data_IF_961903576452
#
_entry.id   IF_961903576452
#
_cell.length_a   1.000
_cell.length_b   1.000
_cell.length_c   1.000
_cell.angle_alpha   90.00
_cell.angle_beta   90.00
_cell.angle_gamma   90.00
#
_symmetry.space_group_name_H-M   'P 1'
#
loop_
_entity.id
_entity.type
_entity.pdbx_description
1 polymer ?
2 non-polymer ?
3 non-polymer ?
4 non-polymer ?
5 water ?
#
# COMPACT_ATOMS: atom_id res chain seq x y z
N UNK A 1 27.33 8.72 11.75
CA UNK A 1 26.99 9.58 10.60
C UNK A 1 25.88 10.55 10.92
N UNK A 2 25.60 11.46 10.01
CA UNK A 2 24.45 12.31 10.06
C UNK A 2 23.65 11.82 8.89
N UNK A 3 22.39 11.46 9.11
CA UNK A 3 21.58 10.79 8.09
C UNK A 3 20.37 11.70 7.86
N UNK A 4 20.22 12.27 6.69
CA UNK A 4 19.01 13.01 6.29
C UNK A 4 17.94 11.97 5.95
N UNK A 5 16.75 12.46 5.77
CA UNK A 5 15.61 11.53 5.67
C UNK A 5 14.86 11.56 4.34
N UNK A 6 15.49 12.12 3.29
CA UNK A 6 14.92 12.04 1.98
C UNK A 6 14.72 10.63 1.43
N UNK A 7 15.57 9.68 1.83
CA UNK A 7 15.36 8.30 1.53
C UNK A 7 15.17 7.57 2.86
N UNK A 8 14.73 6.32 2.79
CA UNK A 8 14.64 5.54 4.03
C UNK A 8 16.03 5.34 4.66
N UNK A 9 16.14 5.44 6.01
CA UNK A 9 17.46 5.41 6.71
C UNK A 9 17.88 3.98 6.97
N UNK A 10 18.50 3.38 5.95
CA UNK A 10 18.90 1.99 5.97
C UNK A 10 20.38 1.83 6.27
N UNK A 11 20.69 0.95 7.19
CA UNK A 11 22.08 0.69 7.60
C UNK A 11 22.36 -0.80 7.52
N UNK A 12 23.66 -1.14 7.55
CA UNK A 12 24.08 -2.56 7.53
C UNK A 12 24.11 -3.08 8.94
N UNK A 13 23.61 -4.28 9.13
CA UNK A 13 23.76 -4.93 10.42
C UNK A 13 24.44 -6.30 10.24
N UNK A 14 24.98 -6.84 11.32
CA UNK A 14 25.56 -8.17 11.26
C UNK A 14 25.31 -8.87 12.58
N UNK A 15 24.76 -10.06 12.50
CA UNK A 15 24.43 -10.91 13.68
C UNK A 15 25.00 -12.30 13.43
N UNK A 16 25.95 -12.67 14.30
CA UNK A 16 26.66 -13.93 14.19
C UNK A 16 26.94 -14.37 12.77
N UNK A 17 27.60 -13.53 12.03
CA UNK A 17 27.96 -13.95 10.67
C UNK A 17 26.93 -13.72 9.58
N UNK A 18 25.71 -13.27 9.94
CA UNK A 18 24.68 -12.92 8.95
C UNK A 18 24.73 -11.41 8.67
N UNK A 19 25.04 -11.03 7.44
CA UNK A 19 25.17 -9.62 7.10
C UNK A 19 23.86 -9.25 6.44
N UNK A 20 23.16 -8.22 6.95
CA UNK A 20 21.82 -7.82 6.44
C UNK A 20 21.73 -6.29 6.44
N UNK A 21 20.57 -5.76 6.02
CA UNK A 21 20.33 -4.33 6.07
C UNK A 21 19.04 -4.16 6.92
N UNK A 22 18.93 -3.00 7.55
CA UNK A 22 17.71 -2.72 8.30
C UNK A 22 17.46 -1.23 8.38
N UNK A 23 16.21 -0.92 8.70
CA UNK A 23 15.76 0.48 8.76
C UNK A 23 15.79 1.00 10.13
N UNK A 24 16.43 2.15 10.30
CA UNK A 24 16.42 2.83 11.63
C UNK A 24 15.07 3.50 11.89
N UNK A 25 14.26 2.95 12.83
CA UNK A 25 12.86 3.42 13.02
C UNK A 25 12.64 3.95 14.39
N UNK A 26 12.59 5.25 14.52
CA UNK A 26 12.38 5.89 15.84
C UNK A 26 10.93 5.70 16.38
N UNK A 27 10.02 5.22 15.48
CA UNK A 27 8.73 4.78 15.90
C UNK A 27 8.62 3.32 16.28
N UNK A 28 9.76 2.66 16.46
CA UNK A 28 9.73 1.29 16.90
C UNK A 28 10.31 1.23 18.29
N UNK A 29 9.58 0.57 19.21
CA UNK A 29 10.16 0.34 20.50
C UNK A 29 11.22 -0.79 20.46
N UNK A 30 11.04 -1.74 19.55
CA UNK A 30 11.75 -3.01 19.53
C UNK A 30 12.39 -3.16 18.16
N UNK A 31 13.27 -4.14 18.04
CA UNK A 31 13.99 -4.52 16.81
C UNK A 31 13.42 -5.81 16.27
N UNK A 32 13.02 -5.81 15.01
CA UNK A 32 12.34 -6.94 14.34
C UNK A 32 13.02 -7.26 13.01
N UNK A 33 13.54 -8.51 12.90
CA UNK A 33 14.27 -8.99 11.71
C UNK A 33 13.57 -10.19 11.19
N UNK A 34 13.53 -10.29 9.89
CA UNK A 34 12.92 -11.45 9.26
C UNK A 34 13.95 -12.48 8.78
N UNK A 35 15.08 -12.03 8.22
CA UNK A 35 15.88 -12.90 7.40
C UNK A 35 17.15 -13.41 8.15
N UNK A 36 16.96 -13.78 9.42
CA UNK A 36 18.03 -14.13 10.35
C UNK A 36 17.56 -15.35 11.10
N UNK A 37 18.51 -16.21 11.46
CA UNK A 37 18.30 -17.28 12.48
C UNK A 37 19.20 -17.01 13.70
N UNK A 38 18.70 -17.40 14.86
CA UNK A 38 19.44 -17.33 16.09
C UNK A 38 19.18 -18.66 16.77
N UNK A 39 20.20 -19.17 17.49
CA UNK A 39 20.11 -20.45 18.14
C UNK A 39 19.34 -20.47 19.40
N UNK A 40 18.79 -21.65 19.66
CA UNK A 40 18.28 -22.01 20.92
C UNK A 40 16.83 -21.55 21.20
N UNK A 41 16.48 -21.54 22.48
CA UNK A 41 15.05 -21.24 22.86
C UNK A 41 14.74 -19.76 22.72
N UNK A 42 13.44 -19.53 22.52
CA UNK A 42 12.92 -18.17 22.43
C UNK A 42 11.64 -18.09 23.21
N UNK A 43 11.17 -16.87 23.41
CA UNK A 43 9.86 -16.59 24.02
C UNK A 43 8.90 -16.10 22.97
N UNK A 44 7.80 -16.80 22.74
CA UNK A 44 6.86 -16.32 21.77
C UNK A 44 6.14 -15.04 22.25
N UNK A 45 6.07 -14.04 21.40
CA UNK A 45 5.47 -12.72 21.78
C UNK A 45 4.57 -12.31 20.59
N UNK A 46 3.54 -11.52 20.89
CA UNK A 46 2.76 -10.86 19.86
C UNK A 46 3.08 -9.46 19.91
N UNK A 47 3.39 -8.85 18.76
CA UNK A 47 3.60 -7.46 18.78
C UNK A 47 2.63 -6.69 17.87
N UNK A 48 2.47 -5.41 18.18
CA UNK A 48 1.58 -4.53 17.40
C UNK A 48 2.36 -3.72 16.37
N UNK A 49 1.88 -3.79 15.15
CA UNK A 49 2.32 -2.76 14.08
C UNK A 49 1.16 -2.04 13.54
N UNK A 50 1.36 -1.19 12.51
CA UNK A 50 0.29 -0.36 12.02
C UNK A 50 -0.82 -1.17 11.37
N UNK A 51 -0.47 -2.38 10.87
CA UNK A 51 -1.38 -3.17 10.10
C UNK A 51 -2.05 -4.34 10.81
N UNK A 52 -1.73 -4.47 12.08
CA UNK A 52 -2.16 -5.58 12.90
C UNK A 52 -1.12 -6.17 13.76
N UNK A 53 -1.42 -7.36 14.33
CA UNK A 53 -0.53 -8.03 15.21
C UNK A 53 0.29 -9.08 14.48
N UNK A 54 1.51 -9.33 14.94
CA UNK A 54 2.29 -10.40 14.33
C UNK A 54 2.94 -11.22 15.46
N UNK A 55 3.11 -12.51 15.23
CA UNK A 55 3.80 -13.42 16.15
C UNK A 55 5.27 -13.39 15.80
N UNK A 56 6.10 -13.17 16.81
CA UNK A 56 7.53 -13.15 16.76
C UNK A 56 8.15 -14.09 17.80
N UNK A 57 9.41 -14.39 17.54
CA UNK A 57 10.28 -15.02 18.53
C UNK A 57 11.14 -13.96 19.22
N UNK A 58 11.10 -13.96 20.56
CA UNK A 58 11.93 -13.06 21.30
C UNK A 58 13.20 -13.77 21.78
N UNK A 59 14.29 -13.16 21.49
CA UNK A 59 15.67 -13.55 21.92
C UNK A 59 16.27 -12.38 22.65
N UNK A 60 16.77 -12.63 23.87
CA UNK A 60 17.37 -11.59 24.67
C UNK A 60 18.86 -11.50 24.60
N UNK A 61 19.34 -10.31 24.90
CA UNK A 61 20.77 -10.03 25.02
C UNK A 61 21.56 -10.59 23.88
N UNK A 62 21.15 -10.21 22.68
CA UNK A 62 21.81 -10.63 21.43
C UNK A 62 22.87 -9.66 21.08
N UNK A 63 24.13 -10.11 20.81
CA UNK A 63 25.15 -9.27 20.19
C UNK A 63 24.91 -9.02 18.76
N UNK A 64 24.97 -7.74 18.39
CA UNK A 64 24.68 -7.33 17.01
C UNK A 64 25.54 -6.08 16.71
N UNK A 65 25.92 -5.95 15.47
CA UNK A 65 26.72 -4.85 14.98
C UNK A 65 25.82 -4.06 14.01
N UNK A 66 25.68 -2.79 14.27
CA UNK A 66 24.86 -1.84 13.50
C UNK A 66 25.78 -0.78 12.96
N UNK A 67 25.83 -0.68 11.65
CA UNK A 67 26.72 0.29 10.95
C UNK A 67 28.10 0.29 11.64
N UNK A 68 28.60 -0.91 11.89
CA UNK A 68 29.93 -1.12 12.53
C UNK A 68 30.12 -0.86 14.04
N UNK A 69 29.03 -0.68 14.78
CA UNK A 69 29.08 -0.38 16.18
C UNK A 69 28.50 -1.63 16.86
N UNK A 70 29.25 -2.25 17.74
CA UNK A 70 28.74 -3.43 18.49
C UNK A 70 27.81 -3.06 19.64
N UNK A 71 26.58 -3.58 19.66
CA UNK A 71 25.67 -3.36 20.74
C UNK A 71 25.03 -4.69 21.15
N UNK A 72 24.30 -4.66 22.23
CA UNK A 72 23.65 -5.85 22.78
C UNK A 72 22.22 -5.52 23.09
N UNK A 73 21.27 -6.37 22.68
CA UNK A 73 19.90 -6.17 23.14
C UNK A 73 18.95 -7.24 22.59
N UNK A 74 17.68 -7.09 22.91
CA UNK A 74 16.61 -7.96 22.49
C UNK A 74 16.38 -7.85 20.99
N UNK A 75 16.27 -8.99 20.33
CA UNK A 75 15.96 -9.03 18.89
C UNK A 75 14.72 -9.89 18.71
N UNK A 76 13.75 -9.38 17.96
CA UNK A 76 12.56 -10.14 17.65
C UNK A 76 12.66 -10.67 16.23
N UNK A 77 12.35 -11.93 16.03
CA UNK A 77 12.37 -12.54 14.70
C UNK A 77 10.95 -12.89 14.27
N UNK A 78 10.57 -12.33 13.15
CA UNK A 78 9.26 -12.64 12.56
C UNK A 78 9.00 -11.90 11.29
N UNK A 79 7.76 -12.05 10.76
CA UNK A 79 7.45 -11.44 9.44
C UNK A 79 7.38 -9.99 9.47
N UNK A 80 8.04 -9.34 8.53
CA UNK A 80 7.95 -7.92 8.44
C UNK A 80 8.32 -7.53 7.03
N UNK A 81 7.72 -6.49 6.47
CA UNK A 81 8.17 -6.04 5.11
C UNK A 81 9.51 -5.35 5.11
N UNK A 82 10.04 -5.01 6.25
CA UNK A 82 11.33 -4.42 6.31
C UNK A 82 12.00 -4.82 7.59
N UNK A 83 13.24 -5.25 7.56
CA UNK A 83 13.98 -5.34 8.83
C UNK A 83 13.98 -4.00 9.52
N UNK A 84 13.77 -3.99 10.85
CA UNK A 84 13.66 -2.76 11.61
C UNK A 84 14.59 -2.71 12.81
N UNK A 85 15.37 -1.59 12.93
CA UNK A 85 16.14 -1.38 14.17
C UNK A 85 15.35 -0.35 15.03
N UNK A 86 14.95 -0.74 16.24
CA UNK A 86 14.18 0.12 17.11
C UNK A 86 15.00 0.91 18.13
N UNK A 87 14.26 1.68 18.97
CA UNK A 87 14.87 2.49 20.01
C UNK A 87 15.74 1.64 21.00
N UNK A 88 15.39 0.37 21.17
CA UNK A 88 16.08 -0.45 22.16
C UNK A 88 17.53 -0.57 21.83
N UNK A 89 17.86 -0.60 20.54
CA UNK A 89 19.22 -0.65 20.10
C UNK A 89 19.74 0.73 19.67
N UNK A 90 18.90 1.65 19.19
CA UNK A 90 19.39 2.95 18.82
C UNK A 90 19.95 3.76 20.00
N UNK A 91 19.39 3.56 21.18
CA UNK A 91 19.88 4.22 22.39
C UNK A 91 21.33 3.76 22.68
N UNK A 92 21.65 2.55 22.27
CA UNK A 92 23.05 2.02 22.48
C UNK A 92 24.04 2.56 21.58
N UNK A 93 23.63 3.25 20.52
CA UNK A 93 24.51 3.91 19.60
C UNK A 93 24.67 5.36 19.95
N UNK A 94 23.94 5.81 20.96
CA UNK A 94 23.77 7.20 21.29
C UNK A 94 23.05 8.05 20.27
N UNK A 95 22.14 7.44 19.51
CA UNK A 95 21.49 8.11 18.35
C UNK A 95 20.61 9.29 18.84
N UNK A 96 20.61 10.37 18.10
CA UNK A 96 19.69 11.43 18.40
C UNK A 96 18.94 11.78 17.13
N UNK A 97 17.74 12.37 17.33
CA UNK A 97 17.07 13.02 16.24
C UNK A 97 17.26 14.51 16.43
N UNK A 98 17.58 15.20 15.34
CA UNK A 98 17.82 16.61 15.32
C UNK A 98 16.86 17.27 14.33
N UNK A 99 15.97 18.15 14.82
CA UNK A 99 14.88 18.74 13.99
C UNK A 99 14.55 20.17 14.38
N UNK B 1 15.21 21.21 18.14
CA UNK B 1 15.72 20.39 19.24
C UNK B 1 16.60 19.18 18.83
N UNK B 2 17.32 18.66 19.80
CA UNK B 2 18.16 17.42 19.66
C UNK B 2 17.64 16.47 20.72
N UNK B 3 17.06 15.37 20.34
CA UNK B 3 16.55 14.48 21.34
C UNK B 3 17.10 13.07 21.28
N UNK B 4 17.30 12.49 22.46
CA UNK B 4 17.66 11.09 22.59
C UNK B 4 16.40 10.24 22.48
N UNK B 5 16.59 8.92 22.52
CA UNK B 5 15.52 7.99 22.11
C UNK B 5 15.22 7.01 23.22
N UNK B 6 15.65 7.40 24.44
CA UNK B 6 15.25 6.61 25.61
C UNK B 6 13.71 6.54 25.84
N UNK B 7 12.99 7.58 25.45
CA UNK B 7 11.53 7.51 25.42
C UNK B 7 11.08 7.67 23.98
N UNK B 8 9.81 7.41 23.81
CA UNK B 8 9.19 7.70 22.50
C UNK B 8 9.33 9.17 22.18
N UNK B 9 9.68 9.48 20.94
CA UNK B 9 9.83 10.89 20.55
C UNK B 9 8.44 11.51 20.13
N UNK B 10 7.80 12.03 21.12
CA UNK B 10 6.40 12.53 20.89
C UNK B 10 6.45 14.06 20.88
N UNK B 11 5.79 14.65 19.91
CA UNK B 11 5.74 16.06 19.81
C UNK B 11 4.28 16.51 19.59
N UNK B 12 3.97 17.81 19.81
CA UNK B 12 2.66 18.34 19.52
C UNK B 12 2.75 19.02 18.18
N UNK B 13 1.70 18.83 17.36
CA UNK B 13 1.63 19.53 16.07
C UNK B 13 0.23 20.07 15.85
N UNK B 14 0.17 21.11 15.04
CA UNK B 14 -1.13 21.69 14.64
C UNK B 14 -1.42 21.27 13.20
N UNK B 15 -2.51 20.53 13.00
CA UNK B 15 -2.87 19.95 11.66
C UNK B 15 -4.20 20.55 11.32
N UNK B 16 -4.22 21.34 10.25
CA UNK B 16 -5.49 21.99 9.85
C UNK B 16 -6.09 22.85 11.03
N UNK B 17 -5.28 23.61 11.76
CA UNK B 17 -5.79 24.35 12.86
C UNK B 17 -6.13 23.54 14.14
N UNK B 18 -5.84 22.23 14.19
CA UNK B 18 -6.18 21.40 15.38
C UNK B 18 -4.91 20.80 16.02
N UNK B 19 -4.84 20.83 17.37
CA UNK B 19 -3.58 20.31 17.99
C UNK B 19 -3.67 18.86 18.33
N UNK B 20 -2.63 18.10 18.01
CA UNK B 20 -2.58 16.69 18.34
C UNK B 20 -1.13 16.33 18.70
N UNK B 21 -0.97 15.26 19.45
CA UNK B 21 0.38 14.68 19.68
C UNK B 21 0.67 13.62 18.65
N UNK B 22 1.93 13.42 18.35
CA UNK B 22 2.28 12.40 17.39
C UNK B 22 3.74 12.01 17.58
N UNK B 23 4.04 10.81 17.12
CA UNK B 23 5.37 10.22 17.25
C UNK B 23 6.22 10.53 16.04
N UNK B 24 7.41 11.10 16.24
CA UNK B 24 8.35 11.31 15.18
C UNK B 24 8.95 9.96 14.76
N UNK B 25 8.64 9.56 13.50
CA UNK B 25 8.82 8.21 13.07
C UNK B 25 9.68 8.09 11.78
N UNK B 26 11.01 7.91 11.98
CA UNK B 26 11.91 7.78 10.84
C UNK B 26 11.65 6.54 9.97
N UNK B 27 11.00 5.51 10.51
CA UNK B 27 10.56 4.41 9.72
C UNK B 27 9.21 4.50 9.04
N UNK B 28 8.69 5.72 8.92
CA UNK B 28 7.42 5.96 8.27
C UNK B 28 7.69 6.82 7.07
N UNK B 29 7.21 6.40 5.92
CA UNK B 29 7.27 7.30 4.76
C UNK B 29 6.37 8.51 4.88
N UNK B 30 5.22 8.31 5.52
CA UNK B 30 4.10 9.22 5.52
C UNK B 30 3.70 9.59 6.95
N UNK B 31 2.85 10.60 7.07
CA UNK B 31 2.21 11.09 8.30
C UNK B 31 0.78 10.58 8.43
N UNK B 32 0.47 9.86 9.54
CA UNK B 32 -0.80 9.11 9.65
C UNK B 32 -1.40 9.47 11.00
N UNK B 33 -2.60 10.02 10.97
CA UNK B 33 -3.35 10.34 12.19
C UNK B 33 -4.67 9.69 12.26
N UNK B 34 -5.12 9.34 13.48
CA UNK B 34 -6.46 8.79 13.51
C UNK B 34 -7.47 9.63 14.33
N UNK B 35 -7.02 10.63 15.07
CA UNK B 35 -8.07 11.24 15.95
C UNK B 35 -8.65 12.54 15.44
N UNK B 36 -8.84 12.71 14.11
CA UNK B 36 -8.99 14.04 13.51
C UNK B 36 -9.84 14.01 12.22
N UNK B 37 -10.67 15.03 11.95
CA UNK B 37 -11.45 15.08 10.73
C UNK B 37 -10.80 16.23 10.03
N UNK B 38 -10.62 16.08 8.74
CA UNK B 38 -10.13 17.16 7.91
C UNK B 38 -11.14 17.52 6.82
N UNK B 39 -11.14 18.76 6.38
CA UNK B 39 -12.08 19.16 5.37
C UNK B 39 -11.70 18.88 3.95
N UNK B 40 -12.72 18.85 3.10
CA UNK B 40 -12.55 18.76 1.67
C UNK B 40 -12.32 17.37 1.13
N UNK B 41 -11.91 17.34 -0.14
CA UNK B 41 -11.74 16.13 -0.88
C UNK B 41 -10.50 15.33 -0.48
N UNK B 42 -10.59 14.04 -0.68
CA UNK B 42 -9.48 13.11 -0.43
C UNK B 42 -9.45 11.99 -1.46
N UNK B 43 -8.38 11.21 -1.45
CA UNK B 43 -8.24 10.06 -2.31
C UNK B 43 -7.98 8.82 -1.44
N UNK B 44 -8.54 7.69 -1.81
CA UNK B 44 -8.32 6.46 -1.06
C UNK B 44 -6.96 5.83 -1.37
N UNK B 45 -6.18 5.54 -0.32
CA UNK B 45 -4.94 4.87 -0.46
C UNK B 45 -4.86 3.74 0.58
N UNK B 46 -3.81 2.96 0.46
CA UNK B 46 -3.52 1.96 1.49
C UNK B 46 -2.04 2.05 1.92
N UNK B 47 -1.86 1.92 3.22
CA UNK B 47 -0.54 1.91 3.80
C UNK B 47 -0.28 0.49 4.26
N UNK B 48 1.01 0.22 4.40
CA UNK B 48 1.50 -1.17 4.85
C UNK B 48 2.42 -0.94 6.03
N UNK B 49 2.25 -1.77 7.05
CA UNK B 49 3.22 -1.87 8.10
C UNK B 49 3.40 -3.31 8.49
N UNK B 50 3.90 -3.52 9.70
CA UNK B 50 4.24 -4.84 10.16
C UNK B 50 3.20 -5.93 10.10
N UNK B 51 1.98 -5.50 10.42
CA UNK B 51 0.86 -6.44 10.59
C UNK B 51 0.01 -6.70 9.33
N UNK B 52 0.20 -5.88 8.32
CA UNK B 52 -0.59 -5.86 7.13
C UNK B 52 -0.89 -4.46 6.62
N UNK B 53 -2.00 -4.34 5.90
CA UNK B 53 -2.31 -3.04 5.23
C UNK B 53 -3.55 -2.45 5.86
N UNK B 54 -3.69 -1.11 5.84
CA UNK B 54 -4.90 -0.44 6.31
C UNK B 54 -5.26 0.57 5.25
N UNK B 55 -6.57 0.74 5.09
CA UNK B 55 -7.13 1.78 4.23
C UNK B 55 -7.15 3.13 4.94
N UNK B 56 -6.70 4.16 4.22
CA UNK B 56 -6.62 5.51 4.66
C UNK B 56 -7.25 6.49 3.65
N UNK B 57 -7.59 7.68 4.17
CA UNK B 57 -7.89 8.83 3.32
C UNK B 57 -6.62 9.59 3.19
N UNK B 58 -6.26 9.97 1.95
CA UNK B 58 -5.10 10.84 1.66
C UNK B 58 -5.66 12.23 1.44
N UNK B 59 -5.25 13.14 2.29
CA UNK B 59 -5.51 14.57 2.19
C UNK B 59 -4.25 15.28 1.82
N UNK B 60 -4.21 15.81 0.62
CA UNK B 60 -3.12 16.69 0.19
C UNK B 60 -3.42 18.10 0.66
N UNK B 61 -2.37 18.93 0.67
CA UNK B 61 -2.52 20.37 0.82
C UNK B 61 -3.07 20.75 2.20
N UNK B 62 -2.57 20.07 3.28
CA UNK B 62 -2.97 20.34 4.62
C UNK B 62 -1.95 21.32 5.28
N UNK B 63 -2.41 22.45 5.87
CA UNK B 63 -1.49 23.35 6.54
C UNK B 63 -1.12 22.71 7.88
N UNK B 64 0.16 22.71 8.22
CA UNK B 64 0.65 22.07 9.43
C UNK B 64 1.62 22.96 10.08
N UNK B 65 1.56 23.06 11.42
CA UNK B 65 2.62 23.76 12.16
C UNK B 65 3.34 22.76 13.06
N UNK B 66 4.65 22.68 12.91
CA UNK B 66 5.45 21.69 13.57
C UNK B 66 6.83 22.25 13.86
N UNK B 67 7.25 22.16 15.12
CA UNK B 67 8.62 22.56 15.52
C UNK B 67 8.99 23.96 14.96
N UNK B 68 8.03 24.90 15.10
CA UNK B 68 8.22 26.26 14.65
C UNK B 68 8.20 26.56 13.22
N UNK B 69 7.87 25.58 12.41
CA UNK B 69 7.83 25.81 11.00
C UNK B 69 6.35 25.74 10.59
N UNK B 70 6.01 26.48 9.54
CA UNK B 70 4.64 26.39 8.93
C UNK B 70 4.81 25.78 7.55
N UNK B 71 4.17 24.59 7.34
CA UNK B 71 4.39 23.84 6.15
C UNK B 71 2.99 23.42 5.58
N UNK B 72 3.02 23.00 4.28
CA UNK B 72 1.89 22.37 3.67
C UNK B 72 2.27 21.05 3.16
N UNK B 73 1.52 20.00 3.62
CA UNK B 73 1.83 18.70 3.14
C UNK B 73 0.66 17.73 3.25
N UNK B 74 0.98 16.46 3.00
CA UNK B 74 -0.05 15.45 2.87
C UNK B 74 -0.18 14.75 4.22
N UNK B 75 -1.40 14.42 4.58
CA UNK B 75 -1.71 13.69 5.83
C UNK B 75 -2.61 12.54 5.43
N UNK B 76 -2.40 11.38 6.05
CA UNK B 76 -3.23 10.17 5.78
C UNK B 76 -4.02 10.05 7.06
N UNK B 77 -5.33 9.86 6.93
CA UNK B 77 -6.17 9.64 8.07
C UNK B 77 -6.67 8.22 8.01
N UNK B 78 -6.50 7.49 9.09
CA UNK B 78 -6.96 6.15 9.22
C UNK B 78 -6.50 5.57 10.52
N UNK B 79 -6.87 4.30 10.75
CA UNK B 79 -6.66 3.76 12.10
C UNK B 79 -5.13 3.38 12.31
N UNK B 80 -4.60 3.80 13.45
CA UNK B 80 -3.22 3.60 13.81
C UNK B 80 -3.15 3.53 15.33
N UNK B 81 -2.27 2.68 15.88
CA UNK B 81 -2.13 2.63 17.36
C UNK B 81 -1.64 3.94 17.94
N UNK B 82 -0.90 4.74 17.13
CA UNK B 82 -0.40 6.03 17.51
C UNK B 82 -0.36 6.93 16.29
N UNK B 83 -0.71 8.14 16.47
CA UNK B 83 -0.40 9.13 15.44
C UNK B 83 1.09 9.15 15.14
N UNK B 84 1.47 9.34 13.85
CA UNK B 84 2.92 9.30 13.51
C UNK B 84 3.22 10.39 12.47
N UNK B 85 4.37 11.02 12.66
CA UNK B 85 4.88 12.03 11.77
C UNK B 85 5.97 11.29 10.98
N UNK B 86 5.84 11.24 9.66
CA UNK B 86 6.84 10.50 8.83
C UNK B 86 7.85 11.43 8.12
N UNK B 87 8.59 10.83 7.23
CA UNK B 87 9.72 11.54 6.53
C UNK B 87 9.19 12.56 5.60
N UNK B 88 7.93 12.44 5.13
CA UNK B 88 7.40 13.50 4.30
C UNK B 88 7.45 14.84 4.95
N UNK B 89 7.15 14.90 6.23
CA UNK B 89 7.25 16.18 6.98
C UNK B 89 8.61 16.38 7.61
N UNK B 90 9.25 15.33 8.19
CA UNK B 90 10.60 15.50 8.81
C UNK B 90 11.56 16.16 7.79
N UNK B 91 11.50 15.81 6.51
CA UNK B 91 12.45 16.34 5.50
C UNK B 91 12.21 17.82 5.41
N UNK B 92 10.98 18.28 5.62
CA UNK B 92 10.73 19.74 5.50
C UNK B 92 11.29 20.50 6.63
N UNK B 93 11.58 19.86 7.77
CA UNK B 93 12.30 20.42 8.89
C UNK B 93 13.83 20.36 8.77
N UNK B 94 14.34 19.70 7.74
CA UNK B 94 15.77 19.36 7.70
C UNK B 94 16.23 18.41 8.76
N UNK B 95 15.34 17.53 9.21
CA UNK B 95 15.65 16.64 10.27
C UNK B 95 16.71 15.57 9.91
N UNK B 96 17.51 15.24 10.91
CA UNK B 96 18.54 14.25 10.73
C UNK B 96 18.59 13.29 11.88
N UNK B 97 19.03 12.08 11.58
CA UNK B 97 19.39 11.13 12.57
C UNK B 97 20.94 11.14 12.78
N UNK B 98 21.41 11.19 14.01
CA UNK B 98 22.85 11.32 14.25
C UNK B 98 23.34 10.27 15.21
N UNK B 99 24.45 9.62 14.86
CA UNK B 99 25.14 8.84 15.87
C UNK B 99 26.64 8.64 15.48
N UNK C 1 -24.64 5.18 -18.95
CA UNK C 1 -23.82 6.36 -18.68
C UNK C 1 -22.40 6.24 -19.30
N UNK C 2 -21.73 7.38 -19.47
CA UNK C 2 -20.26 7.42 -19.73
C UNK C 2 -19.57 7.65 -18.40
N UNK C 3 -18.66 6.78 -18.03
CA UNK C 3 -17.85 6.90 -16.80
C UNK C 3 -16.40 7.22 -17.17
N UNK C 4 -15.91 8.45 -16.82
CA UNK C 4 -14.52 8.80 -16.95
C UNK C 4 -13.73 8.27 -15.77
N UNK C 5 -12.42 8.40 -15.87
CA UNK C 5 -11.52 7.62 -15.02
C UNK C 5 -10.57 8.44 -14.14
N UNK C 6 -10.84 9.76 -14.02
CA UNK C 6 -10.08 10.61 -13.07
C UNK C 6 -10.29 10.21 -11.64
N UNK C 7 -11.37 9.52 -11.37
CA UNK C 7 -11.64 8.89 -10.05
C UNK C 7 -11.91 7.49 -10.21
N UNK C 8 -11.89 6.71 -9.13
CA UNK C 8 -12.30 5.32 -9.32
C UNK C 8 -13.72 5.19 -9.84
N UNK C 9 -13.99 4.17 -10.74
CA UNK C 9 -15.33 3.99 -11.28
C UNK C 9 -16.17 3.12 -10.30
N UNK C 10 -16.68 3.79 -9.26
CA UNK C 10 -17.47 3.12 -8.19
C UNK C 10 -18.94 3.36 -8.49
N UNK C 11 -19.74 2.30 -8.43
CA UNK C 11 -21.17 2.39 -8.71
C UNK C 11 -21.90 1.78 -7.51
N UNK C 12 -23.17 2.12 -7.38
CA UNK C 12 -24.04 1.45 -6.42
C UNK C 12 -24.58 0.14 -6.96
N UNK C 13 -24.67 -0.85 -6.11
CA UNK C 13 -25.17 -2.10 -6.50
C UNK C 13 -26.22 -2.54 -5.47
N UNK C 14 -27.15 -3.39 -5.90
CA UNK C 14 -28.12 -3.95 -5.01
C UNK C 14 -28.26 -5.44 -5.27
N UNK C 15 -28.24 -6.20 -4.18
CA UNK C 15 -28.59 -7.62 -4.23
C UNK C 15 -29.67 -7.98 -3.19
N UNK C 16 -30.88 -8.25 -3.64
CA UNK C 16 -31.92 -8.44 -2.65
C UNK C 16 -32.11 -7.12 -1.93
N UNK C 17 -32.14 -7.21 -0.60
CA UNK C 17 -32.16 -6.09 0.29
C UNK C 17 -30.82 -5.45 0.57
N UNK C 18 -29.72 -5.95 -0.02
CA UNK C 18 -28.42 -5.47 0.32
C UNK C 18 -27.97 -4.38 -0.68
N UNK C 19 -27.63 -3.23 -0.15
CA UNK C 19 -27.16 -2.06 -0.90
C UNK C 19 -25.67 -1.85 -0.64
N UNK C 20 -24.80 -1.88 -1.68
CA UNK C 20 -23.38 -1.75 -1.48
C UNK C 20 -22.80 -0.88 -2.64
N UNK C 21 -21.53 -0.54 -2.51
CA UNK C 21 -20.81 0.13 -3.62
C UNK C 21 -19.83 -0.93 -4.17
N UNK C 22 -19.46 -0.77 -5.42
CA UNK C 22 -18.51 -1.67 -6.00
C UNK C 22 -17.77 -0.97 -7.12
N UNK C 23 -16.58 -1.47 -7.37
CA UNK C 23 -15.66 -0.88 -8.36
C UNK C 23 -15.83 -1.65 -9.67
N UNK C 24 -16.00 -0.95 -10.79
CA UNK C 24 -15.97 -1.57 -12.12
C UNK C 24 -14.53 -1.83 -12.54
N UNK C 25 -14.13 -3.09 -12.67
CA UNK C 25 -12.76 -3.50 -12.86
C UNK C 25 -12.62 -4.33 -14.17
N UNK C 26 -12.14 -3.72 -15.26
CA UNK C 26 -11.94 -4.44 -16.47
C UNK C 26 -10.77 -5.39 -16.40
N UNK C 27 -9.95 -5.35 -15.34
CA UNK C 27 -8.92 -6.30 -15.03
C UNK C 27 -9.41 -7.48 -14.17
N UNK C 28 -10.70 -7.54 -13.98
CA UNK C 28 -11.24 -8.67 -13.16
C UNK C 28 -12.07 -9.55 -14.14
N UNK C 29 -11.73 -10.86 -14.21
CA UNK C 29 -12.54 -11.79 -14.98
C UNK C 29 -13.94 -11.97 -14.32
N UNK C 30 -13.95 -11.92 -12.99
CA UNK C 30 -15.07 -12.37 -12.15
C UNK C 30 -15.43 -11.19 -11.22
N UNK C 31 -16.58 -11.31 -10.55
CA UNK C 31 -17.10 -10.38 -9.63
C UNK C 31 -16.94 -10.90 -8.20
N UNK C 32 -16.37 -10.08 -7.33
CA UNK C 32 -16.05 -10.54 -5.94
C UNK C 32 -16.63 -9.48 -4.98
N UNK C 33 -17.49 -9.94 -4.03
CA UNK C 33 -18.13 -9.03 -3.09
C UNK C 33 -17.93 -9.59 -1.74
N UNK C 34 -17.76 -8.69 -0.77
CA UNK C 34 -17.59 -9.21 0.61
C UNK C 34 -18.89 -9.15 1.39
N UNK C 35 -19.11 -10.18 2.21
CA UNK C 35 -20.14 -10.06 3.27
C UNK C 35 -21.56 -9.80 2.69
N UNK C 36 -21.90 -10.62 1.72
CA UNK C 36 -23.28 -10.64 1.20
C UNK C 36 -23.78 -12.04 1.46
N UNK C 37 -24.97 -12.14 1.96
CA UNK C 37 -25.58 -13.44 2.18
C UNK C 37 -26.44 -13.72 0.95
N UNK C 38 -26.40 -14.97 0.50
CA UNK C 38 -27.14 -15.33 -0.75
C UNK C 38 -27.86 -16.67 -0.51
N UNK C 39 -28.98 -16.89 -1.20
CA UNK C 39 -29.57 -18.23 -1.10
C UNK C 39 -28.99 -19.20 -2.09
N UNK C 40 -29.24 -20.47 -1.83
CA UNK C 40 -28.92 -21.39 -2.94
C UNK C 40 -27.43 -21.86 -2.95
N UNK C 41 -27.25 -22.92 -3.74
CA UNK C 41 -25.99 -23.76 -3.68
C UNK C 41 -24.81 -22.92 -4.11
N UNK C 42 -23.69 -23.26 -3.54
CA UNK C 42 -22.39 -22.58 -3.80
C UNK C 42 -21.29 -23.60 -3.65
N UNK C 43 -20.15 -23.21 -4.19
CA UNK C 43 -18.93 -24.06 -4.10
C UNK C 43 -17.76 -23.23 -3.60
N UNK C 44 -16.95 -23.74 -2.64
CA UNK C 44 -15.68 -23.05 -2.27
C UNK C 44 -14.62 -23.17 -3.44
N UNK C 45 -13.88 -22.08 -3.69
CA UNK C 45 -12.97 -22.00 -4.82
C UNK C 45 -11.86 -21.07 -4.31
N UNK C 46 -10.67 -21.18 -4.91
CA UNK C 46 -9.65 -20.09 -4.78
C UNK C 46 -9.63 -19.32 -6.10
N UNK C 47 -9.31 -18.05 -5.95
CA UNK C 47 -9.01 -17.17 -7.10
C UNK C 47 -7.69 -16.47 -6.82
N UNK C 48 -7.19 -15.78 -7.81
CA UNK C 48 -5.91 -15.15 -7.65
C UNK C 48 -6.03 -13.69 -8.05
N UNK C 49 -5.27 -12.92 -7.38
CA UNK C 49 -5.17 -11.46 -7.67
C UNK C 49 -3.73 -11.02 -7.41
N UNK C 50 -3.54 -9.72 -7.54
CA UNK C 50 -2.38 -9.14 -7.05
C UNK C 50 -2.27 -9.46 -5.55
N UNK C 51 -1.08 -10.02 -5.15
CA UNK C 51 -0.81 -10.33 -3.76
C UNK C 51 -1.02 -11.79 -3.40
N UNK C 52 -1.75 -12.51 -4.24
CA UNK C 52 -1.92 -14.00 -4.07
C UNK C 52 -3.33 -14.44 -4.07
N UNK C 53 -3.61 -15.56 -3.37
CA UNK C 53 -4.91 -16.25 -3.48
C UNK C 53 -5.92 -15.71 -2.46
N UNK C 54 -7.18 -15.81 -2.83
CA UNK C 54 -8.32 -15.50 -2.02
C UNK C 54 -9.31 -16.68 -2.07
N UNK C 55 -9.79 -17.10 -0.89
CA UNK C 55 -10.82 -18.12 -0.83
C UNK C 55 -12.17 -17.45 -0.95
N UNK C 56 -12.98 -17.98 -1.87
CA UNK C 56 -14.33 -17.44 -2.11
C UNK C 56 -15.39 -18.56 -2.13
N UNK C 57 -16.66 -18.18 -2.09
CA UNK C 57 -17.79 -19.02 -2.46
C UNK C 57 -18.32 -18.59 -3.80
N UNK C 58 -18.50 -19.52 -4.70
CA UNK C 58 -19.07 -19.28 -6.00
C UNK C 58 -20.58 -19.51 -6.06
N UNK C 59 -21.37 -18.46 -6.31
CA UNK C 59 -22.77 -18.54 -6.53
C UNK C 59 -23.10 -18.27 -7.98
N UNK C 60 -23.90 -19.12 -8.63
CA UNK C 60 -24.33 -18.88 -10.00
C UNK C 60 -25.74 -18.24 -10.13
N UNK C 61 -26.00 -17.58 -11.27
CA UNK C 61 -27.32 -17.06 -11.60
C UNK C 61 -27.86 -16.11 -10.53
N UNK C 62 -27.04 -15.16 -10.09
CA UNK C 62 -27.49 -14.22 -9.05
C UNK C 62 -27.99 -12.98 -9.63
N UNK C 63 -29.22 -12.51 -9.30
CA UNK C 63 -29.65 -11.26 -9.85
C UNK C 63 -29.03 -10.11 -9.11
N UNK C 64 -28.54 -9.10 -9.82
CA UNK C 64 -27.87 -7.99 -9.18
C UNK C 64 -28.12 -6.74 -10.04
N UNK C 65 -28.38 -5.65 -9.39
CA UNK C 65 -28.58 -4.40 -10.03
C UNK C 65 -27.34 -3.57 -9.88
N UNK C 66 -26.88 -2.99 -10.99
CA UNK C 66 -25.62 -2.25 -11.02
C UNK C 66 -25.97 -0.91 -11.65
N UNK C 67 -25.80 0.14 -10.88
CA UNK C 67 -26.10 1.55 -11.36
C UNK C 67 -27.49 1.63 -12.01
N UNK C 68 -28.42 0.91 -11.40
CA UNK C 68 -29.78 0.86 -11.84
C UNK C 68 -30.13 -0.08 -12.95
N UNK C 69 -29.18 -0.90 -13.46
CA UNK C 69 -29.39 -1.87 -14.50
C UNK C 69 -29.44 -3.33 -13.96
N UNK C 70 -30.46 -4.10 -14.30
CA UNK C 70 -30.61 -5.45 -13.75
C UNK C 70 -29.92 -6.46 -14.62
N UNK C 71 -29.00 -7.23 -14.04
CA UNK C 71 -28.35 -8.29 -14.78
C UNK C 71 -28.38 -9.56 -13.92
N UNK C 72 -27.91 -10.64 -14.51
CA UNK C 72 -27.84 -11.93 -13.77
C UNK C 72 -26.55 -12.58 -14.13
N UNK C 73 -25.85 -13.06 -13.11
CA UNK C 73 -24.58 -13.77 -13.35
C UNK C 73 -23.97 -14.35 -12.11
N UNK C 74 -22.75 -14.84 -12.30
CA UNK C 74 -21.95 -15.46 -11.30
C UNK C 74 -21.33 -14.40 -10.38
N UNK C 75 -21.50 -14.66 -9.11
CA UNK C 75 -20.94 -13.80 -8.02
C UNK C 75 -20.07 -14.61 -7.09
N UNK C 76 -18.88 -14.11 -6.78
CA UNK C 76 -18.00 -14.74 -5.80
C UNK C 76 -18.09 -13.96 -4.52
N UNK C 77 -18.25 -14.64 -3.39
CA UNK C 77 -18.29 -13.96 -2.11
C UNK C 77 -17.03 -14.29 -1.31
N UNK C 78 -16.30 -13.29 -0.89
CA UNK C 78 -15.11 -13.49 -0.08
C UNK C 78 -14.55 -12.19 0.41
N UNK C 79 -13.51 -12.26 1.25
CA UNK C 79 -12.85 -11.03 1.70
C UNK C 79 -12.11 -10.32 0.52
N UNK C 80 -12.27 -9.03 0.46
CA UNK C 80 -11.59 -8.22 -0.55
C UNK C 80 -11.53 -6.78 -0.02
N UNK C 81 -10.41 -6.09 -0.30
CA UNK C 81 -10.32 -4.69 0.06
C UNK C 81 -11.25 -3.76 -0.73
N UNK C 82 -11.82 -4.24 -1.81
CA UNK C 82 -12.83 -3.48 -2.52
C UNK C 82 -13.79 -4.47 -3.12
N UNK C 83 -15.07 -4.21 -3.08
CA UNK C 83 -16.08 -4.97 -3.86
C UNK C 83 -15.79 -4.70 -5.34
N UNK C 84 -15.83 -5.75 -6.14
CA UNK C 84 -15.44 -5.67 -7.56
C UNK C 84 -16.50 -6.21 -8.45
N UNK C 85 -16.85 -5.43 -9.45
CA UNK C 85 -17.68 -5.89 -10.56
C UNK C 85 -16.75 -6.23 -11.73
N UNK C 86 -16.74 -7.48 -12.15
CA UNK C 86 -15.83 -7.98 -13.18
C UNK C 86 -16.47 -7.98 -14.56
N UNK C 87 -15.71 -8.49 -15.52
CA UNK C 87 -16.10 -8.51 -16.92
C UNK C 87 -17.32 -9.38 -17.10
N UNK C 88 -17.52 -10.40 -16.23
CA UNK C 88 -18.71 -11.19 -16.43
C UNK C 88 -19.99 -10.47 -16.36
N UNK C 89 -20.11 -9.53 -15.41
CA UNK C 89 -21.26 -8.73 -15.27
C UNK C 89 -21.23 -7.53 -16.18
N UNK C 90 -20.07 -6.92 -16.44
CA UNK C 90 -20.03 -5.87 -17.43
C UNK C 90 -20.48 -6.37 -18.82
N UNK C 91 -20.10 -7.57 -19.20
CA UNK C 91 -20.60 -8.25 -20.49
C UNK C 91 -22.17 -8.23 -20.45
N UNK C 92 -22.80 -8.60 -19.31
CA UNK C 92 -24.26 -8.56 -19.26
C UNK C 92 -24.86 -7.18 -19.33
N UNK C 93 -24.14 -6.13 -18.89
CA UNK C 93 -24.59 -4.77 -18.97
C UNK C 93 -24.42 -4.25 -20.35
N UNK C 94 -23.70 -4.95 -21.18
CA UNK C 94 -23.35 -4.46 -22.52
C UNK C 94 -22.36 -3.33 -22.43
N UNK C 95 -21.54 -3.32 -21.36
CA UNK C 95 -20.51 -2.23 -21.19
C UNK C 95 -19.36 -2.42 -22.07
N UNK C 96 -18.81 -1.32 -22.60
CA UNK C 96 -17.63 -1.34 -23.35
C UNK C 96 -16.58 -0.36 -22.77
N UNK C 97 -15.31 -0.61 -23.09
CA UNK C 97 -14.26 0.30 -22.76
C UNK C 97 -13.91 1.05 -24.05
N UNK C 98 -13.86 2.36 -24.02
CA UNK C 98 -13.70 3.18 -25.27
C UNK C 98 -12.55 4.07 -25.08
N UNK C 99 -11.70 4.21 -26.10
CA UNK C 99 -10.66 5.29 -26.03
C UNK C 99 -10.28 5.84 -27.42
N UNK D 1 -10.67 3.07 -30.08
CA UNK D 1 -11.49 1.87 -30.35
C UNK D 1 -12.57 1.63 -29.29
N UNK D 2 -13.49 0.72 -29.60
CA UNK D 2 -14.50 0.31 -28.64
C UNK D 2 -14.06 -1.10 -28.35
N UNK D 3 -13.87 -1.45 -27.07
CA UNK D 3 -13.39 -2.75 -26.73
C UNK D 3 -14.50 -3.44 -25.96
N UNK D 4 -15.00 -4.60 -26.51
CA UNK D 4 -16.02 -5.33 -25.88
C UNK D 4 -15.38 -6.13 -24.76
N UNK D 5 -16.18 -6.49 -23.75
CA UNK D 5 -15.53 -6.90 -22.49
C UNK D 5 -15.82 -8.37 -22.20
N UNK D 6 -16.29 -9.13 -23.22
CA UNK D 6 -16.38 -10.59 -23.15
C UNK D 6 -15.06 -11.29 -23.40
N UNK D 7 -13.98 -10.54 -23.56
CA UNK D 7 -12.65 -10.96 -23.50
C UNK D 7 -11.78 -9.92 -22.74
N UNK D 8 -10.56 -10.30 -22.37
CA UNK D 8 -9.66 -9.40 -21.64
C UNK D 8 -9.27 -8.25 -22.57
N UNK D 9 -9.36 -7.02 -22.16
CA UNK D 9 -8.93 -5.85 -22.98
C UNK D 9 -7.44 -5.58 -23.02
N UNK D 10 -6.77 -6.36 -23.85
CA UNK D 10 -5.32 -6.35 -23.96
C UNK D 10 -4.94 -5.48 -25.15
N UNK D 11 -3.92 -4.68 -24.91
CA UNK D 11 -3.38 -3.77 -25.95
C UNK D 11 -1.88 -3.98 -26.05
N UNK D 12 -1.31 -3.63 -27.22
CA UNK D 12 0.11 -3.55 -27.34
C UNK D 12 0.67 -2.24 -26.83
N UNK D 13 1.76 -2.31 -26.10
CA UNK D 13 2.46 -1.15 -25.65
C UNK D 13 3.95 -1.16 -26.10
N UNK D 14 4.52 0.01 -26.20
CA UNK D 14 5.98 0.16 -26.51
C UNK D 14 6.60 0.96 -25.38
N UNK D 15 7.63 0.41 -24.72
CA UNK D 15 8.24 1.02 -23.57
C UNK D 15 9.69 0.47 -23.45
N UNK D 16 10.58 1.40 -23.15
CA UNK D 16 12.01 1.12 -23.06
C UNK D 16 12.50 0.32 -24.27
N UNK D 17 12.04 0.72 -25.46
CA UNK D 17 12.33 -0.03 -26.70
C UNK D 17 11.59 -1.36 -26.98
N UNK D 18 11.04 -2.03 -25.96
CA UNK D 18 10.41 -3.34 -26.12
C UNK D 18 8.96 -3.19 -26.58
N UNK D 19 8.43 -4.20 -27.26
CA UNK D 19 7.01 -4.32 -27.44
C UNK D 19 6.54 -5.28 -26.37
N UNK D 20 5.47 -4.92 -25.68
CA UNK D 20 4.88 -5.85 -24.70
C UNK D 20 3.36 -5.76 -24.87
N UNK D 21 2.63 -6.57 -24.12
CA UNK D 21 1.13 -6.41 -24.09
C UNK D 21 0.73 -6.10 -22.67
N UNK D 22 -0.39 -5.41 -22.54
CA UNK D 22 -0.86 -5.08 -21.17
C UNK D 22 -2.34 -5.00 -21.19
N UNK D 23 -2.94 -5.22 -20.02
CA UNK D 23 -4.39 -5.21 -19.83
C UNK D 23 -4.85 -3.82 -19.38
N UNK D 24 -5.82 -3.25 -20.09
CA UNK D 24 -6.38 -1.95 -19.72
C UNK D 24 -7.29 -2.18 -18.52
N UNK D 25 -6.96 -1.62 -17.34
CA UNK D 25 -7.54 -2.13 -16.07
C UNK D 25 -8.14 -0.93 -15.30
N UNK D 26 -9.43 -0.73 -15.50
CA UNK D 26 -10.14 0.37 -14.84
C UNK D 26 -10.15 0.27 -13.31
N UNK D 27 -10.00 -0.93 -12.83
CA UNK D 27 -9.88 -1.11 -11.38
C UNK D 27 -8.45 -1.07 -10.79
N UNK D 28 -7.52 -0.50 -11.55
CA UNK D 28 -6.20 -0.23 -11.08
C UNK D 28 -5.96 1.28 -11.05
N UNK D 29 -5.54 1.74 -9.88
CA UNK D 29 -5.08 3.16 -9.81
C UNK D 29 -3.90 3.45 -10.70
N UNK D 30 -2.96 2.50 -10.72
CA UNK D 30 -1.63 2.60 -11.23
C UNK D 30 -1.30 1.64 -12.34
N UNK D 31 -0.24 1.94 -13.08
CA UNK D 31 0.21 1.08 -14.09
C UNK D 31 1.36 0.20 -13.60
N UNK D 32 1.24 -1.12 -13.72
CA UNK D 32 2.20 -2.06 -13.12
C UNK D 32 2.62 -3.07 -14.15
N UNK D 33 3.95 -3.12 -14.41
CA UNK D 33 4.50 -4.02 -15.38
C UNK D 33 5.50 -4.93 -14.73
N UNK D 34 5.56 -6.16 -15.23
CA UNK D 34 6.41 -7.20 -14.64
C UNK D 34 7.46 -7.77 -15.51
N UNK D 35 7.46 -7.50 -16.79
CA UNK D 35 8.31 -8.31 -17.72
C UNK D 35 9.21 -7.35 -18.50
N UNK D 36 9.55 -6.23 -17.84
CA UNK D 36 10.40 -5.16 -18.35
C UNK D 36 11.21 -4.50 -17.24
N UNK D 37 12.40 -4.02 -17.61
CA UNK D 37 13.32 -3.26 -16.76
C UNK D 37 13.36 -1.85 -17.27
N UNK D 38 13.38 -0.87 -16.36
CA UNK D 38 13.54 0.53 -16.74
C UNK D 38 14.82 1.16 -16.19
N UNK D 39 15.33 2.23 -16.85
CA UNK D 39 16.52 2.91 -16.43
C UNK D 39 16.32 4.02 -15.35
N UNK D 40 17.36 4.30 -14.56
CA UNK D 40 17.35 5.50 -13.76
C UNK D 40 16.90 5.23 -12.36
N UNK D 41 16.69 6.32 -11.64
CA UNK D 41 16.32 6.22 -10.23
C UNK D 41 14.84 5.83 -10.05
N UNK D 42 14.56 5.24 -8.91
CA UNK D 42 13.23 4.81 -8.55
C UNK D 42 13.04 4.87 -7.03
N UNK D 43 11.78 4.82 -6.58
CA UNK D 43 11.46 4.81 -5.19
C UNK D 43 10.70 3.55 -4.85
N UNK D 44 10.95 2.94 -3.69
CA UNK D 44 10.18 1.78 -3.24
C UNK D 44 8.80 2.09 -2.77
N UNK D 45 7.79 1.28 -3.21
CA UNK D 45 6.43 1.48 -2.80
C UNK D 45 5.85 0.09 -2.69
N UNK D 46 4.69 0.04 -2.04
CA UNK D 46 3.87 -1.21 -1.96
C UNK D 46 2.52 -0.96 -2.56
N UNK D 47 2.07 -1.91 -3.39
CA UNK D 47 0.76 -1.90 -3.90
C UNK D 47 -0.02 -3.03 -3.25
N UNK D 48 -1.31 -2.92 -3.37
CA UNK D 48 -2.26 -3.88 -2.79
C UNK D 48 -3.27 -4.34 -3.80
N UNK D 49 -3.54 -5.64 -3.82
CA UNK D 49 -4.62 -6.20 -4.65
C UNK D 49 -5.45 -7.07 -3.74
N UNK D 50 -6.30 -7.89 -4.36
CA UNK D 50 -7.28 -8.66 -3.52
C UNK D 50 -6.60 -9.63 -2.62
N UNK D 51 -5.42 -10.08 -3.02
CA UNK D 51 -4.66 -11.07 -2.27
C UNK D 51 -3.73 -10.50 -1.20
N UNK D 52 -3.43 -9.21 -1.19
CA UNK D 52 -2.51 -8.64 -0.22
C UNK D 52 -1.55 -7.68 -0.93
N UNK D 53 -0.42 -7.42 -0.31
CA UNK D 53 0.48 -6.41 -0.83
C UNK D 53 1.65 -7.00 -1.55
N UNK D 54 2.31 -6.22 -2.41
CA UNK D 54 3.41 -6.57 -3.18
C UNK D 54 4.34 -5.39 -3.24
N UNK D 55 5.67 -5.62 -3.16
CA UNK D 55 6.62 -4.55 -3.33
C UNK D 55 6.89 -4.20 -4.77
N UNK D 56 7.01 -2.94 -5.08
CA UNK D 56 7.30 -2.41 -6.45
C UNK D 56 8.34 -1.34 -6.46
N UNK D 57 8.89 -1.08 -7.64
CA UNK D 57 9.72 0.10 -7.91
C UNK D 57 8.86 1.16 -8.59
N UNK D 58 8.82 2.38 -8.07
CA UNK D 58 8.15 3.46 -8.72
C UNK D 58 9.13 4.27 -9.60
N UNK D 59 8.85 4.32 -10.89
CA UNK D 59 9.60 5.11 -11.89
C UNK D 59 8.75 6.27 -12.33
N UNK D 60 9.31 7.50 -12.42
CA UNK D 60 8.47 8.68 -12.76
C UNK D 60 8.75 9.17 -14.16
N UNK D 61 7.77 9.80 -14.80
CA UNK D 61 7.99 10.40 -16.13
C UNK D 61 8.51 9.44 -17.22
N UNK D 62 7.88 8.28 -17.31
CA UNK D 62 8.26 7.26 -18.21
C UNK D 62 7.41 7.37 -19.45
N UNK D 63 8.06 7.43 -20.63
CA UNK D 63 7.26 7.43 -21.84
C UNK D 63 6.87 6.05 -22.22
N UNK D 64 5.59 5.92 -22.60
CA UNK D 64 5.04 4.68 -23.04
C UNK D 64 4.05 4.92 -24.18
N UNK D 65 4.11 4.12 -25.20
CA UNK D 65 3.16 4.23 -26.28
C UNK D 65 2.15 3.13 -26.06
N UNK D 66 0.88 3.50 -25.99
CA UNK D 66 -0.22 2.55 -25.70
C UNK D 66 -1.17 2.59 -26.88
N UNK D 67 -1.22 1.47 -27.60
CA UNK D 67 -2.16 1.42 -28.78
C UNK D 67 -2.07 2.64 -29.70
N UNK D 68 -0.87 3.07 -30.01
CA UNK D 68 -0.63 4.25 -30.85
C UNK D 68 -0.68 5.66 -30.24
N UNK D 69 -0.85 5.73 -28.92
CA UNK D 69 -0.88 6.97 -28.20
C UNK D 69 0.38 7.09 -27.36
N UNK D 70 1.10 8.17 -27.52
CA UNK D 70 2.29 8.49 -26.71
C UNK D 70 1.89 9.19 -25.45
N UNK D 71 2.07 8.53 -24.30
CA UNK D 71 1.75 9.12 -23.03
C UNK D 71 3.03 9.09 -22.15
N UNK D 72 2.98 9.81 -21.07
CA UNK D 72 4.10 9.90 -20.09
C UNK D 72 3.51 9.89 -18.72
N UNK D 73 4.04 9.04 -17.85
CA UNK D 73 3.63 9.05 -16.48
C UNK D 73 4.37 8.03 -15.57
N UNK D 74 3.81 7.83 -14.39
CA UNK D 74 4.43 6.92 -13.45
C UNK D 74 4.18 5.47 -13.89
N UNK D 75 5.19 4.66 -13.73
CA UNK D 75 5.11 3.22 -14.00
C UNK D 75 5.70 2.50 -12.83
N UNK D 76 4.95 1.54 -12.27
CA UNK D 76 5.46 0.67 -11.21
C UNK D 76 5.92 -0.64 -11.81
N UNK D 77 7.05 -1.15 -11.32
CA UNK D 77 7.67 -2.39 -11.84
C UNK D 77 7.72 -3.37 -10.68
N UNK D 78 7.05 -4.48 -10.84
CA UNK D 78 7.01 -5.48 -9.80
C UNK D 78 6.28 -6.72 -10.22
N UNK D 79 6.26 -7.72 -9.35
CA UNK D 79 5.72 -9.03 -9.68
C UNK D 79 4.21 -9.09 -9.67
N UNK D 80 3.58 -8.66 -10.74
CA UNK D 80 2.08 -8.77 -10.96
C UNK D 80 1.85 -10.03 -11.83
N UNK D 81 0.67 -10.67 -11.80
CA UNK D 81 0.21 -11.71 -12.69
C UNK D 81 0.16 -11.33 -14.17
N UNK D 82 -0.10 -10.05 -14.47
CA UNK D 82 -0.23 -9.63 -15.90
C UNK D 82 0.18 -8.20 -15.84
N UNK D 83 0.84 -7.71 -16.85
CA UNK D 83 0.97 -6.28 -16.98
C UNK D 83 -0.42 -5.59 -17.04
N UNK D 84 -0.52 -4.44 -16.40
CA UNK D 84 -1.73 -3.67 -16.36
C UNK D 84 -1.46 -2.19 -16.57
N UNK D 85 -2.36 -1.55 -17.33
CA UNK D 85 -2.35 -0.09 -17.47
C UNK D 85 -3.48 0.44 -16.61
N UNK D 86 -3.18 1.26 -15.61
CA UNK D 86 -4.20 1.80 -14.78
C UNK D 86 -4.70 3.13 -15.19
N UNK D 87 -5.45 3.71 -14.26
CA UNK D 87 -6.19 4.94 -14.54
C UNK D 87 -5.25 6.10 -14.79
N UNK D 88 -4.09 6.07 -14.09
CA UNK D 88 -3.14 7.20 -14.24
C UNK D 88 -2.81 7.49 -15.67
N UNK D 89 -2.71 6.44 -16.47
CA UNK D 89 -2.37 6.57 -17.95
C UNK D 89 -3.64 6.50 -18.79
N UNK D 90 -4.64 5.70 -18.40
CA UNK D 90 -5.89 5.63 -19.18
C UNK D 90 -6.59 6.98 -19.30
N UNK D 91 -6.46 7.87 -18.34
CA UNK D 91 -7.10 9.15 -18.46
C UNK D 91 -6.49 9.88 -19.61
N UNK D 92 -5.25 9.67 -19.86
CA UNK D 92 -4.55 10.45 -20.93
C UNK D 92 -4.99 9.98 -22.26
N UNK D 93 -5.50 8.77 -22.34
CA UNK D 93 -6.10 8.23 -23.56
C UNK D 93 -7.57 8.64 -23.82
N UNK D 94 -8.22 9.30 -22.88
CA UNK D 94 -9.65 9.56 -22.97
C UNK D 94 -10.45 8.28 -22.85
N UNK D 95 -9.95 7.34 -22.05
CA UNK D 95 -10.67 6.11 -21.85
C UNK D 95 -11.89 6.24 -20.92
N UNK D 96 -12.99 5.65 -21.34
CA UNK D 96 -14.23 5.64 -20.59
C UNK D 96 -14.88 4.28 -20.61
N UNK D 97 -15.65 4.00 -19.54
CA UNK D 97 -16.61 2.92 -19.56
C UNK D 97 -17.95 3.44 -19.98
N UNK D 98 -18.64 2.67 -20.82
CA UNK D 98 -19.93 3.11 -21.34
C UNK D 98 -20.93 1.94 -21.37
N UNK D 99 -22.12 2.26 -20.88
CA UNK D 99 -23.24 1.31 -20.96
C UNK D 99 -24.57 1.97 -20.95
#
# INVERSE_FOLDING_TARGET
PQITLWQRPIVTIKIGGQLREALLDTGADDTVLEDIDLPGRWKPKLIVGIGGFVKVRQYEQVPIEIAGHKVVGTVLIGPTPSNIIGRNLMTQLGATLNF
PQITLWQRPIVTIKIGGQLREALLDTGADDTVLEDIDLPGRWKPKLIVGIGGFVKVRQYEQVPIEIAGHKVVGTVLIGPTPSNIIGRNLMTQLGATLNF
PQITLWQRPIVTIKIGGQLREALLDTGADDTVLEDIDLPGRWKPKLIVGIGGFVKVRQYEQVPIEIAGHKVVGTVLIGPTPSNIIGRNLMTQLGATLNF
PQITLWQRPIVTIKIGGQLREALLDTGADDTVLEDIDLPGRWKPKLIVGIGGFVKVRQYEQVPIEIAGHKVVGTVLIGPTPSNIIGRNLMTQLGATLNF
#
